data_IF_322559859484
#
_entry.id   IF_322559859484
#
_cell.length_a   1.000
_cell.length_b   1.000
_cell.length_c   1.000
_cell.angle_alpha   90.00
_cell.angle_beta   90.00
_cell.angle_gamma   90.00
#
_symmetry.space_group_name_H-M   'P 1'
#
loop_
_entity.id
_entity.type
_entity.pdbx_description
1 polymer ?
#
# COMPACT_ATOMS: atom_id res chain seq x y z
N UNK A 1 -12.48 24.79 -4.51
CA UNK A 1 -11.84 23.47 -4.60
C UNK A 1 -12.46 22.29 -4.09
N UNK A 2 -12.93 21.17 -5.02
CA UNK A 2 -13.56 20.18 -5.20
C UNK A 2 -13.72 19.71 -3.65
N UNK A 3 -14.83 18.97 -3.40
CA UNK A 3 -15.09 18.13 -2.21
C UNK A 3 -14.86 16.70 -2.15
N UNK A 4 -13.31 17.12 -1.98
CA UNK A 4 -12.37 15.39 -1.76
C UNK A 4 -13.31 14.44 -0.74
N UNK A 5 -13.49 13.78 -0.91
CA UNK A 5 -13.92 12.41 0.28
C UNK A 5 -12.39 12.14 0.25
N UNK A 6 -11.81 12.10 1.38
CA UNK A 6 -10.61 11.73 1.93
C UNK A 6 -9.29 12.62 2.21
N UNK A 7 -7.94 11.68 2.37
CA UNK A 7 -7.37 12.46 2.74
C UNK A 7 -6.57 12.65 1.45
N UNK A 8 -6.45 14.01 1.36
CA UNK A 8 -5.53 14.45 0.21
C UNK A 8 -3.98 14.90 0.52
N UNK A 9 -3.24 14.69 -0.34
CA UNK A 9 -1.81 15.20 -0.11
C UNK A 9 -1.32 15.93 -1.19
N UNK A 10 -0.89 17.65 -1.01
CA UNK A 10 -0.42 18.23 -1.40
C UNK A 10 0.61 18.36 -2.26
N UNK A 11 1.63 17.02 -1.95
CA UNK A 11 2.53 16.70 -2.37
C UNK A 11 2.97 15.16 -2.77
N UNK A 12 3.78 14.39 -3.89
CA UNK A 12 3.80 13.35 -3.80
C UNK A 12 5.55 12.67 -3.26
N UNK A 13 5.53 12.52 -2.12
CA UNK A 13 6.69 11.61 -1.68
C UNK A 13 7.27 10.60 -2.37
N UNK A 14 7.07 9.97 -3.26
CA UNK A 14 6.78 8.80 -4.26
C UNK A 14 7.74 9.81 -5.04
N UNK A 15 7.62 10.45 -5.85
CA UNK A 15 7.51 10.95 -7.35
C UNK A 15 8.71 12.15 -6.65
N UNK A 16 8.91 12.60 -5.64
CA UNK A 16 10.17 13.67 -5.21
C UNK A 16 11.15 12.40 -4.93
N UNK A 17 11.03 11.53 -4.36
CA UNK A 17 12.27 10.55 -4.12
C UNK A 17 12.67 9.71 -5.31
N UNK A 18 11.78 9.33 -6.09
CA UNK A 18 12.55 9.42 -7.21
C UNK A 18 13.29 10.08 -8.47
N UNK A 19 12.61 11.66 -8.33
CA UNK A 19 13.71 12.76 -8.88
C UNK A 19 14.62 12.77 -7.72
N UNK A 20 14.73 12.57 -6.81
CA UNK A 20 16.06 12.71 -5.97
C UNK A 20 16.84 11.57 -6.21
N UNK A 21 16.77 11.11 -6.96
CA UNK A 21 17.67 9.39 -7.49
C UNK A 21 17.64 8.47 -6.60
N UNK A 22 16.72 8.18 -5.49
CA UNK A 22 16.59 7.51 -4.08
C UNK A 22 15.77 6.15 -4.81
N UNK A 23 15.21 6.20 -6.04
CA UNK A 23 15.14 4.87 -6.50
C UNK A 23 14.22 4.91 -7.86
N UNK A 24 13.73 3.74 -8.42
CA UNK A 24 12.71 3.92 -9.60
C UNK A 24 11.03 3.17 -9.43
N UNK A 25 10.58 3.62 -10.13
CA UNK A 25 8.99 2.98 -9.77
C UNK A 25 8.75 1.79 -10.21
N UNK A 26 8.49 0.38 -9.19
CA UNK A 26 8.65 -0.75 -9.26
C UNK A 26 7.00 -1.15 -10.44
N UNK A 27 6.65 -2.00 -10.32
CA UNK A 27 4.88 -2.87 -11.46
C UNK A 27 4.19 -2.65 -9.67
N UNK A 28 4.24 -2.31 -8.70
CA UNK A 28 3.24 -2.31 -7.80
C UNK A 28 3.31 -0.82 -7.49
N UNK A 29 3.60 0.07 -8.07
CA UNK A 29 3.65 1.33 -7.93
C UNK A 29 4.17 2.02 -7.26
N UNK A 30 5.41 1.50 -6.05
CA UNK A 30 6.12 2.19 -5.04
C UNK A 30 7.24 2.70 -5.61
N UNK A 31 7.94 3.07 -4.83
CA UNK A 31 9.40 3.38 -5.07
C UNK A 31 10.03 2.14 -4.46
N UNK A 32 10.97 1.69 -5.48
CA UNK A 32 12.26 0.48 -5.39
C UNK A 32 13.36 1.23 -5.37
N UNK A 33 13.99 0.90 -3.82
CA UNK A 33 15.33 1.85 -3.45
C UNK A 33 16.11 0.86 -3.97
N UNK A 34 17.94 0.95 -4.36
CA UNK A 34 18.41 -0.28 -4.48
C UNK A 34 18.92 -1.40 -3.39
N UNK A 35 18.96 -0.44 -2.47
CA UNK A 35 19.04 -1.39 -1.05
C UNK A 35 18.30 -2.18 0.05
N UNK A 36 16.77 -1.43 -0.06
CA UNK A 36 16.03 -1.78 0.42
C UNK A 36 14.82 -2.29 -0.23
N UNK A 37 14.67 -2.12 -0.99
CA UNK A 37 13.34 -2.23 -1.99
C UNK A 37 12.27 -1.61 -1.82
N UNK A 38 10.91 -1.61 -1.83
CA UNK A 38 10.04 -1.11 -1.68
C UNK A 38 9.65 -1.01 0.04
N UNK A 39 10.94 -1.42 0.69
CA UNK A 39 10.48 -1.34 2.20
C UNK A 39 11.12 -0.58 3.37
N UNK A 40 10.99 1.09 2.56
CA UNK A 40 11.03 2.19 3.13
C UNK A 40 9.38 3.25 3.54
N UNK A 41 10.09 4.17 4.17
CA UNK A 41 9.10 5.24 4.28
C UNK A 41 9.86 6.42 3.86
N UNK A 42 9.24 7.34 2.88
CA UNK A 42 9.49 8.38 2.35
C UNK A 42 9.07 9.62 3.35
N UNK A 43 9.96 10.65 3.85
CA UNK A 43 9.77 12.08 4.18
C UNK A 43 10.30 13.03 3.25
N UNK A 44 10.07 14.37 2.93
CA UNK A 44 10.35 15.36 2.37
C UNK A 44 10.43 16.40 3.19
N UNK A 45 11.46 17.68 3.25
CA UNK A 45 11.36 18.72 3.43
C UNK A 45 11.25 19.71 2.48
N UNK A 46 10.26 20.38 2.42
CA UNK A 46 10.46 21.90 1.15
C UNK A 46 11.05 22.77 1.68
N UNK A 47 12.15 22.99 1.40
CA UNK A 47 12.97 24.49 1.30
C UNK A 47 13.56 25.09 0.37
N UNK A 48 13.47 26.39 0.42
CA UNK A 48 14.21 27.59 -0.31
C UNK A 48 15.71 27.44 -0.43
N UNK A 49 16.49 26.63 0.45
CA UNK A 49 18.07 26.55 0.61
C UNK A 49 18.87 26.04 -0.21
N UNK A 50 19.67 27.27 -1.26
CA UNK A 50 20.09 26.29 -2.34
C UNK A 50 20.59 25.24 -2.06
N UNK A 51 20.52 23.51 -2.77
CA UNK A 51 21.01 22.50 -2.58
C UNK A 51 21.27 22.09 -3.93
N UNK A 52 22.60 21.34 -4.28
CA UNK A 52 22.94 20.97 -5.64
C UNK A 52 21.82 19.30 -5.47
N UNK A 53 21.48 19.19 -7.15
CA UNK A 53 20.66 18.01 -7.38
C UNK A 53 21.17 16.73 -7.73
N UNK A 54 20.44 15.88 -6.93
CA UNK A 54 21.31 14.40 -7.39
C UNK A 54 20.38 14.11 -8.36
N UNK A 55 21.75 13.70 -9.54
CA UNK A 55 20.95 13.02 -10.83
C UNK A 55 20.01 11.94 -10.23
N UNK A 56 19.18 11.54 -11.26
CA UNK A 56 18.12 10.59 -11.43
C UNK A 56 18.94 9.20 -11.17
N UNK A 57 18.17 8.32 -10.29
CA UNK A 57 18.93 6.59 -10.63
C UNK A 57 19.06 6.18 -11.80
N UNK A 58 19.92 6.26 -12.42
CA UNK A 58 20.20 5.42 -13.68
C UNK A 58 20.69 3.68 -13.38
N UNK A 59 20.24 2.89 -13.81
CA UNK A 59 20.26 1.58 -14.49
C UNK A 59 20.06 0.25 -13.23
N UNK A 60 18.97 1.16 -12.89
CA UNK A 60 18.40 0.54 -11.21
C UNK A 60 16.56 -0.03 -12.26
N UNK A 61 16.72 -0.70 -13.55
CA UNK A 61 15.66 -1.64 -13.60
C UNK A 61 14.82 -2.86 -12.35
N UNK A 62 14.21 -2.26 -11.61
CA UNK A 62 13.30 -2.99 -10.49
C UNK A 62 12.83 -4.11 -10.92
N UNK A 63 12.30 -4.29 -12.29
CA UNK A 63 11.10 -5.26 -13.08
C UNK A 63 12.23 -6.27 -14.23
N UNK A 64 13.39 -5.78 -14.53
CA UNK A 64 14.47 -6.22 -15.88
C UNK A 64 14.02 -7.31 -16.29
N UNK A 65 13.75 -8.21 -15.36
CA UNK A 65 13.34 -10.14 -16.13
C UNK A 65 11.92 -10.11 -16.09
N UNK A 66 11.21 -9.60 -16.14
CA UNK A 66 9.67 -9.96 -16.69
C UNK A 66 9.11 -10.46 -15.18
N UNK A 67 9.51 -9.66 -13.94
CA UNK A 67 8.78 -10.02 -12.67
C UNK A 67 7.49 -9.64 -12.65
N UNK A 68 6.59 -10.15 -12.18
CA UNK A 68 5.26 -9.80 -11.78
C UNK A 68 4.81 -10.35 -10.50
N UNK A 69 5.57 -10.76 -9.59
CA UNK A 69 5.33 -11.28 -8.46
C UNK A 69 4.51 -10.28 -7.58
N UNK A 70 4.26 -9.20 -7.60
CA UNK A 70 3.44 -8.23 -6.86
C UNK A 70 2.35 -8.24 -7.53
N UNK A 71 2.20 -8.17 -8.56
CA UNK A 71 0.77 -8.45 -9.87
C UNK A 71 0.14 -9.51 -9.27
N UNK A 72 0.94 -10.70 -9.15
CA UNK A 72 0.70 -11.64 -9.42
C UNK A 72 0.09 -12.36 -7.71
N UNK A 73 0.43 -11.75 -6.27
CA UNK A 73 0.12 -11.78 -5.25
C UNK A 73 -1.46 -10.63 -4.96
N UNK A 74 -1.36 -10.32 -5.75
CA UNK A 74 -2.67 -9.05 -5.17
C UNK A 74 -3.90 -9.42 -4.87
N UNK A 75 -4.16 -9.49 -3.13
CA UNK A 75 -5.58 -10.57 -3.24
C UNK A 75 -6.69 -9.89 -3.90
N UNK A 76 -7.02 -8.47 -4.05
CA UNK A 76 -7.62 -8.18 -4.97
C UNK A 76 -7.51 -7.61 -6.36
N UNK A 77 -6.64 -7.84 -7.13
CA UNK A 77 -6.27 -7.52 -8.13
C UNK A 77 -5.97 -6.23 -8.85
N UNK A 78 -5.82 -5.25 -7.77
CA UNK A 78 -5.66 -4.12 -7.83
C UNK A 78 -4.26 -3.29 -8.92
N UNK A 79 -3.37 -4.02 -9.32
CA UNK A 79 -2.42 -4.26 -10.00
C UNK A 79 -2.60 -4.62 -11.19
N UNK A 80 -1.83 -4.63 -12.54
CA UNK A 80 -2.13 -4.73 -14.12
C UNK A 80 -0.40 -4.54 -14.57
N UNK A 81 0.43 -4.18 -13.85
CA UNK A 81 1.72 -3.94 -14.08
C UNK A 81 2.46 -2.87 -14.27
N UNK A 82 1.86 -1.76 -14.79
CA UNK A 82 1.81 -0.46 -15.23
C UNK A 82 0.94 0.41 -14.39
N UNK A 83 -0.11 0.48 -13.94
CA UNK A 83 -1.12 1.06 -13.16
C UNK A 83 -1.61 0.01 -11.69
N UNK A 84 -2.33 1.28 -10.80
CA UNK A 84 -2.91 0.57 -9.62
C UNK A 84 -4.45 1.39 -9.63
N UNK A 85 -5.15 0.22 -9.90
CA UNK A 85 -6.63 1.17 -8.94
C UNK A 85 -6.71 1.33 -7.64
N UNK A 86 -6.13 2.33 -7.43
CA UNK A 86 -6.45 3.04 -6.05
C UNK A 86 -7.15 2.51 -5.28
N UNK A 87 -8.53 2.69 -5.93
CA UNK A 87 -9.76 2.43 -5.17
C UNK A 87 -9.90 0.91 -4.64
N UNK A 88 -10.05 0.22 -5.32
CA UNK A 88 -9.74 -1.18 -5.26
C UNK A 88 -8.20 -1.76 -4.26
N UNK A 89 -7.48 -0.64 -4.02
CA UNK A 89 -6.52 -1.47 -3.84
C UNK A 89 -6.53 -1.12 -1.85
N UNK A 90 -7.46 0.24 -2.05
CA UNK A 90 -7.85 1.32 -0.43
C UNK A 90 -8.91 0.14 0.04
N UNK A 91 -9.76 0.07 -0.47
CA UNK A 91 -11.01 -0.61 -0.03
C UNK A 91 -10.93 -2.14 0.54
N UNK A 92 -10.28 -2.95 -0.49
CA UNK A 92 -10.09 -3.93 -0.51
C UNK A 92 -8.62 -4.69 -0.07
N UNK A 93 -7.87 -4.18 -0.13
CA UNK A 93 -6.77 -4.46 0.64
C UNK A 93 -5.96 -3.65 2.00
N UNK A 94 -5.70 -2.70 1.59
CA UNK A 94 -4.44 -1.67 2.02
C UNK A 94 -5.42 -1.18 3.70
N UNK A 95 -6.96 -0.72 3.46
CA UNK A 95 -7.64 -0.51 4.46
C UNK A 95 -8.76 -1.52 4.33
N UNK A 96 -8.45 -2.51 4.02
CA UNK A 96 -9.90 -3.69 3.84
C UNK A 96 -10.26 -3.83 5.82
N UNK A 97 -9.54 -3.67 6.77
CA UNK A 97 -9.95 -3.35 7.77
C UNK A 97 -10.40 -2.37 8.41
N UNK A 98 -10.21 -1.04 7.80
CA UNK A 98 -10.84 -0.25 7.95
C UNK A 98 -12.26 0.05 8.26
N UNK A 99 -12.83 1.91 7.60
CA UNK A 99 -14.55 1.83 7.97
C UNK A 99 -14.71 0.67 6.36
N UNK A 100 -14.52 0.74 5.38
CA UNK A 100 -14.55 -0.46 4.33
C UNK A 100 -14.53 -1.84 4.60
N UNK A 101 -14.16 -2.18 5.49
CA UNK A 101 -13.84 -3.37 6.52
C UNK A 101 -15.44 -3.62 7.26
N UNK A 102 -15.25 -2.64 8.27
CA UNK A 102 -16.21 -2.38 9.01
C UNK A 102 -17.75 -2.47 8.15
N UNK A 103 -17.97 -1.46 7.63
CA UNK A 103 -19.65 -1.50 6.70
C UNK A 103 -19.75 -3.34 6.13
N UNK A 104 -18.56 -3.68 5.28
CA UNK A 104 -18.72 -4.81 5.14
C UNK A 104 -18.87 -5.75 6.19
N UNK A 105 -18.45 -6.10 7.07
CA UNK A 105 -19.02 -6.80 8.32
C UNK A 105 -20.24 -6.48 8.98
N UNK A 106 -20.60 -5.45 9.24
CA UNK A 106 -21.70 -5.05 9.53
C UNK A 106 -23.45 -5.31 8.45
N UNK A 107 -22.78 -5.14 7.45
CA UNK A 107 -23.64 -6.31 6.33
C UNK A 107 -23.43 -7.26 6.42
N UNK A 108 -22.43 -8.16 6.75
CA UNK A 108 -22.58 -9.71 6.76
C UNK A 108 -23.19 -10.02 8.34
N UNK A 109 -23.33 -9.35 9.49
CA UNK A 109 -23.78 -9.89 10.38
C UNK A 109 -25.56 -9.25 10.42
N UNK A 110 -25.86 -8.73 9.71
CA UNK A 110 -27.28 -8.27 9.59
C UNK A 110 -28.33 -8.98 8.25
N UNK A 111 -27.17 -9.73 7.52
CA UNK A 111 -27.76 -10.79 6.75
C UNK A 111 -27.50 -11.92 6.75
N UNK A 112 -26.60 -12.32 8.23
CA UNK A 112 -26.89 -13.65 8.74
C UNK A 112 -27.99 -13.86 9.48
N UNK A 113 -28.78 -14.97 9.38
CA UNK A 113 -30.17 -15.59 9.41
C UNK A 113 -29.75 -16.58 10.96
N UNK A 114 -29.06 -17.04 11.08
CA UNK A 114 -28.59 -18.49 12.26
C UNK A 114 -27.71 -16.94 13.44
N UNK A 115 -28.69 -17.18 14.50
CA UNK A 115 -28.35 -16.54 15.65
C UNK A 115 -26.97 -17.21 16.32
N UNK A 116 -26.69 -18.20 16.45
CA UNK A 116 -25.21 -18.96 16.78
C UNK A 116 -24.31 -18.12 15.63
N UNK A 117 -24.68 -18.26 14.97
CA UNK A 117 -23.51 -17.60 13.64
C UNK A 117 -23.68 -16.56 13.41
N UNK A 118 -24.42 -15.73 13.94
CA UNK A 118 -24.31 -14.14 13.91
C UNK A 118 -23.67 -13.81 14.99
N UNK A 119 -23.60 -14.62 16.39
CA UNK A 119 -22.74 -14.40 17.52
C UNK A 119 -21.39 -14.16 16.91
N UNK A 120 -20.99 -15.44 16.51
CA UNK A 120 -19.64 -15.99 15.69
C UNK A 120 -19.41 -15.01 14.86
N UNK A 121 -19.93 -14.21 14.18
CA UNK A 121 -19.36 -13.62 13.27
C UNK A 121 -19.28 -12.13 13.86
N UNK A 122 -20.26 -12.02 14.91
CA UNK A 122 -19.84 -10.49 15.23
C UNK A 122 -18.80 -10.53 16.58
N UNK A 123 -18.45 -11.73 16.75
CA UNK A 123 -17.52 -11.51 18.37
C UNK A 123 -16.11 -12.00 17.12
N UNK A 124 -16.33 -12.69 16.35
CA UNK A 124 -15.22 -13.14 15.49
C UNK A 124 -13.88 -12.78 15.42
N UNK A 125 -12.82 -13.42 14.74
CA UNK A 125 -11.24 -12.69 14.64
C UNK A 125 -11.00 -11.03 13.57
N UNK A 126 -12.38 -11.26 12.63
CA UNK A 126 -11.81 -10.16 11.53
C UNK A 126 -12.61 -9.39 12.60
N UNK A 127 -13.85 -9.07 13.21
CA UNK A 127 -14.10 -7.92 13.94
C UNK A 127 -13.65 -7.58 14.90
N UNK A 128 -12.46 -8.40 15.73
CA UNK A 128 -11.00 -7.78 16.44
C UNK A 128 -9.96 -7.43 15.70
N UNK A 129 -9.81 -7.28 14.59
CA UNK A 129 -8.92 -7.18 13.73
C UNK A 129 -9.43 -5.58 13.50
N UNK A 130 -10.89 -5.45 12.97
CA UNK A 130 -11.20 -4.10 12.71
C UNK A 130 -11.20 -3.32 13.88
N UNK A 131 -11.69 -3.69 14.42
CA UNK A 131 -11.51 -3.09 16.10
C UNK A 131 -10.11 -2.32 16.32
N UNK A 132 -9.15 -3.12 16.63
CA UNK A 132 -7.83 -3.06 17.14
C UNK A 132 -7.51 -1.96 15.44
N UNK A 133 -7.55 -2.35 14.24
CA UNK A 133 -7.24 -1.13 13.24
C UNK A 133 -7.61 0.11 13.13
N UNK A 134 -9.06 0.17 13.59
CA UNK A 134 -9.39 1.91 13.90
C UNK A 134 -9.22 2.05 15.34
N UNK A 135 -8.34 1.49 16.58
CA UNK A 135 -8.00 2.22 17.63
C UNK A 135 -6.93 2.67 17.45
N UNK A 136 -6.14 1.69 16.96
CA UNK A 136 -4.81 1.95 16.54
C UNK A 136 -4.06 2.94 15.64
N UNK A 137 -5.45 3.62 14.83
CA UNK A 137 -5.23 4.32 13.70
C UNK A 137 -4.78 3.17 12.13
N UNK A 138 -5.57 4.73 11.09
CA UNK A 138 -5.77 3.75 9.82
C UNK A 138 -4.17 3.10 10.08
N UNK A 139 -4.09 1.36 10.08
CA UNK A 139 -3.11 0.82 9.48
C UNK A 139 -3.56 0.04 8.53
N UNK A 140 -1.99 -0.08 7.50
CA UNK A 140 -2.30 -0.86 6.61
C UNK A 140 -2.83 -2.03 6.90
N UNK A 141 -3.78 -2.82 6.06
CA UNK A 141 -4.10 -4.20 6.41
C UNK A 141 -2.90 -5.45 5.30
N UNK A 142 -2.34 -4.81 4.34
CA UNK A 142 -1.97 -5.46 3.23
C UNK A 142 -0.92 -5.11 2.87
N UNK A 143 0.49 -5.62 2.99
CA UNK A 143 1.69 -4.99 2.07
C UNK A 143 2.60 -6.62 1.83
N UNK A 144 1.25 -7.05 1.11
CA UNK A 144 1.84 -8.62 0.23
C UNK A 144 2.89 -8.01 -0.89
N UNK A 145 2.57 -7.36 -2.17
CA UNK A 145 3.06 -6.43 -2.60
C UNK A 145 4.48 -6.05 -2.44
N UNK A 146 4.45 -5.43 -1.30
CA UNK A 146 5.84 -5.02 -1.17
C UNK A 146 6.43 -6.08 -0.31
N UNK A 147 6.48 -7.06 0.55
CA UNK A 147 6.82 -8.53 1.17
C UNK A 147 7.41 -9.54 0.11
N UNK A 148 6.55 -9.72 -1.01
CA UNK A 148 7.04 -10.62 -2.07
C UNK A 148 8.11 -10.36 -2.64
N UNK A 149 8.49 -8.55 -2.97
CA UNK A 149 9.28 -8.09 -3.81
C UNK A 149 11.12 -8.33 -3.69
N UNK A 150 11.49 -9.00 -4.58
CA UNK A 150 12.71 -9.51 -4.34
C UNK A 150 13.63 -8.54 -4.34
N UNK A 151 13.59 -6.75 -4.62
CA UNK A 151 14.77 -5.77 -4.63
C UNK A 151 14.78 -5.93 -3.30
N UNK A 152 16.11 -5.70 -2.62
CA UNK A 152 16.66 -5.17 -1.70
C UNK A 152 16.66 -6.35 -0.71
N UNK A 153 16.53 -7.67 -1.07
CA UNK A 153 16.42 -8.82 -0.09
C UNK A 153 18.09 -9.24 -0.23
N UNK A 154 18.32 -9.10 -1.26
CA UNK A 154 20.34 -9.53 -0.97
C UNK A 154 20.77 -9.00 0.01
N UNK A 155 20.91 -9.65 1.42
CA UNK A 155 22.08 -9.69 2.02
C UNK A 155 22.73 -9.81 1.48
N UNK A 156 24.10 -9.48 0.67
CA UNK A 156 25.13 -9.77 0.47
C UNK A 156 25.21 -10.62 -0.75
N UNK A 157 25.51 -10.61 -2.11
CA UNK A 157 25.98 -11.59 -3.22
C UNK A 157 27.30 -10.53 -3.34
#
# INVERSE_FOLDING_TARGET
>A
MPEHKGLFGDFSHRHAAAAAGLGQFGRNTLLITPQFGPRVWLGSVITTAPLEATPVAAGLSPCCNGCHRCVEVCPVQALTGDRIDAAQCARGGVHAQNLSGLVRQIKTVLNETDPKKRLRIATGPETWEIYQSMVCGMMPSCNKCVLICPAGITIGA
#
